data_IF_626871630536
#
_entry.id   IF_626871630536
#
_cell.length_a   1.000
_cell.length_b   1.000
_cell.length_c   1.000
_cell.angle_alpha   90.00
_cell.angle_beta   90.00
_cell.angle_gamma   90.00
#
_symmetry.space_group_name_H-M   'P 1'
#
loop_
_entity.id
_entity.type
_entity.pdbx_description
1 polymer ?
#
# COMPACT_ATOMS: atom_id res chain seq x y z
N UNK A 1 -39.84 33.74 -20.17
CA UNK A 1 -38.28 32.62 -19.92
C UNK A 1 -38.97 31.70 -18.72
N UNK A 2 -41.05 30.86 -18.77
CA UNK A 2 -41.41 29.90 -18.04
C UNK A 2 -41.92 28.72 -19.34
N UNK A 3 -41.34 28.90 -20.18
CA UNK A 3 -41.80 27.81 -20.74
C UNK A 3 -41.12 26.57 -21.44
N UNK A 4 -40.12 26.95 -21.44
CA UNK A 4 -39.06 25.50 -21.92
C UNK A 4 -39.05 24.55 -20.69
N UNK A 5 -39.13 24.84 -19.44
CA UNK A 5 -38.76 24.18 -18.21
C UNK A 5 -40.12 23.03 -17.93
N UNK A 6 -41.41 23.71 -18.63
CA UNK A 6 -42.37 23.41 -19.05
C UNK A 6 -42.79 22.37 -19.78
N UNK A 7 -41.95 22.58 -20.47
CA UNK A 7 -42.08 21.17 -21.92
C UNK A 7 -41.05 20.18 -21.41
N UNK A 8 -40.15 20.41 -20.81
CA UNK A 8 -39.65 19.17 -21.01
C UNK A 8 -39.50 18.57 -19.84
N UNK A 9 -40.62 19.16 -18.37
CA UNK A 9 -41.39 18.15 -17.58
C UNK A 9 -42.32 17.78 -17.98
N UNK A 10 -43.15 17.94 -19.16
CA UNK A 10 -44.00 17.25 -19.59
C UNK A 10 -43.73 16.44 -20.54
N UNK A 11 -42.66 16.73 -21.24
CA UNK A 11 -41.67 15.73 -22.44
C UNK A 11 -41.34 14.32 -21.32
N UNK A 12 -41.05 14.42 -19.95
CA UNK A 12 -40.50 13.46 -19.36
C UNK A 12 -41.51 12.59 -18.71
N UNK A 13 -42.69 13.20 -18.27
CA UNK A 13 -44.10 12.99 -18.07
C UNK A 13 -44.25 12.02 -18.97
N UNK A 14 -44.13 12.49 -20.31
CA UNK A 14 -44.92 11.35 -21.12
C UNK A 14 -43.87 10.25 -21.49
N UNK A 15 -43.00 10.41 -22.09
CA UNK A 15 -42.07 9.94 -21.90
C UNK A 15 -42.07 8.31 -20.82
N UNK A 16 -42.24 8.73 -19.50
CA UNK A 16 -42.24 8.11 -18.53
C UNK A 16 -43.79 6.97 -18.38
N UNK A 17 -44.60 7.51 -18.73
CA UNK A 17 -45.80 7.04 -18.88
C UNK A 17 -45.78 5.84 -19.96
N UNK A 18 -45.30 6.28 -21.21
CA UNK A 18 -45.45 5.66 -22.71
C UNK A 18 -44.58 4.41 -22.25
N UNK A 19 -43.31 4.57 -21.57
CA UNK A 19 -42.76 3.32 -21.00
C UNK A 19 -43.77 2.38 -20.33
N UNK A 20 -44.17 2.98 -19.22
CA UNK A 20 -44.71 1.85 -18.07
C UNK A 20 -45.94 1.57 -18.67
N UNK A 21 -46.49 2.59 -20.13
CA UNK A 21 -48.08 2.08 -20.41
C UNK A 21 -47.43 0.70 -21.37
N UNK A 22 -45.66 0.54 -22.27
CA UNK A 22 -45.90 -0.76 -22.77
C UNK A 22 -45.41 -1.83 -22.24
N UNK A 23 -45.12 -1.76 -20.64
CA UNK A 23 -44.77 -2.75 -20.04
C UNK A 23 -45.96 -3.55 -20.01
N UNK A 24 -46.97 -2.46 -18.98
CA UNK A 24 -48.10 -3.24 -18.62
C UNK A 24 -49.22 -3.35 -19.37
N UNK A 25 -49.02 -3.13 -20.49
CA UNK A 25 -50.31 -3.12 -21.59
C UNK A 25 -49.78 -4.11 -22.71
N UNK A 26 -48.56 -4.31 -23.11
CA UNK A 26 -47.84 -5.70 -24.35
C UNK A 26 -47.94 -4.55 -25.38
N UNK A 27 -46.97 -3.94 -25.74
CA UNK A 27 -46.05 -4.22 -27.07
C UNK A 27 -47.32 -2.48 -28.09
N UNK A 28 -47.14 -1.59 -27.64
CA UNK A 28 -48.12 -0.22 -27.95
C UNK A 28 -46.95 -0.10 -29.30
N UNK A 29 -45.51 -0.56 -29.34
CA UNK A 29 -44.61 -0.42 -30.30
C UNK A 29 -44.44 -1.27 -31.65
N UNK A 30 -45.60 -2.35 -31.72
CA UNK A 30 -45.42 -3.33 -32.49
C UNK A 30 -45.96 -2.53 -33.94
N UNK A 31 -44.67 -2.49 -34.40
CA UNK A 31 -44.78 -1.93 -36.05
C UNK A 31 -43.70 -0.93 -35.96
N UNK A 32 -42.60 -0.54 -35.26
CA UNK A 32 -41.81 0.99 -35.21
C UNK A 32 -40.68 0.19 -35.42
N UNK A 33 -39.63 0.29 -36.68
CA UNK A 33 -38.32 -0.21 -36.70
C UNK A 33 -37.96 -0.28 -35.63
N UNK A 34 -36.82 -1.22 -34.92
CA UNK A 34 -35.74 -1.16 -33.64
C UNK A 34 -34.99 -0.09 -33.95
N UNK A 35 -34.13 0.18 -35.52
CA UNK A 35 -33.58 1.45 -35.66
C UNK A 35 -34.10 2.96 -35.06
N UNK A 36 -35.54 3.31 -35.33
CA UNK A 36 -35.93 4.32 -34.76
C UNK A 36 -36.12 4.23 -33.69
N UNK A 37 -36.41 2.98 -33.01
CA UNK A 37 -36.45 3.49 -31.32
C UNK A 37 -34.99 3.82 -30.45
N UNK A 38 -34.17 3.27 -31.03
CA UNK A 38 -32.51 2.87 -30.79
C UNK A 38 -32.00 4.52 -31.07
N UNK A 39 -32.79 5.25 -32.26
CA UNK A 39 -32.26 6.75 -31.98
C UNK A 39 -33.08 7.55 -31.51
N UNK A 40 -34.04 7.09 -31.26
CA UNK A 40 -35.26 7.91 -29.86
C UNK A 40 -34.59 7.76 -28.80
N UNK A 41 -34.02 6.25 -28.40
CA UNK A 41 -33.35 6.07 -27.06
C UNK A 41 -31.93 7.06 -26.97
N UNK A 42 -30.98 7.00 -28.34
CA UNK A 42 -29.93 7.68 -28.39
C UNK A 42 -30.00 9.15 -28.43
N UNK A 43 -31.33 9.82 -28.93
CA UNK A 43 -31.43 11.31 -28.94
C UNK A 43 -31.87 11.43 -27.41
N UNK A 44 -32.85 10.60 -26.72
CA UNK A 44 -33.27 11.04 -25.25
C UNK A 44 -32.24 10.66 -24.55
N UNK A 45 -30.99 9.84 -24.29
CA UNK A 45 -30.12 10.05 -23.77
C UNK A 45 -29.06 11.29 -24.16
N UNK A 46 -29.07 11.35 -24.93
CA UNK A 46 -28.04 12.82 -25.43
C UNK A 46 -28.92 14.16 -25.22
N UNK A 47 -30.01 13.73 -24.86
CA UNK A 47 -31.04 15.15 -23.98
C UNK A 47 -30.77 15.17 -22.77
N UNK A 48 -31.23 13.92 -21.56
CA UNK A 48 -30.67 13.43 -20.72
C UNK A 48 -29.38 14.14 -20.10
N UNK A 49 -28.30 13.57 -20.66
CA UNK A 49 -27.17 14.19 -20.86
C UNK A 49 -26.79 15.48 -20.83
N UNK A 50 -27.36 16.26 -21.46
CA UNK A 50 -27.06 17.53 -21.60
C UNK A 50 -28.59 18.39 -20.62
N UNK A 51 -29.69 18.06 -20.36
CA UNK A 51 -30.45 18.51 -19.23
C UNK A 51 -30.05 18.28 -17.96
N UNK A 52 -29.62 17.23 -17.86
CA UNK A 52 -28.69 17.13 -16.31
C UNK A 52 -28.38 18.31 -15.57
N UNK A 53 -28.63 18.69 -14.59
CA UNK A 53 -28.53 19.84 -14.02
C UNK A 53 -27.34 19.73 -13.42
N UNK A 54 -26.36 20.85 -14.12
CA UNK A 54 -24.65 21.27 -13.85
C UNK A 54 -24.70 21.11 -12.67
N UNK A 55 -23.88 19.77 -11.90
CA UNK A 55 -24.25 19.91 -10.02
C UNK A 55 -24.04 21.00 -9.78
N UNK A 56 -24.30 21.64 -9.17
CA UNK A 56 -24.08 22.89 -8.19
C UNK A 56 -22.68 22.51 -7.38
N UNK A 57 -21.78 23.10 -7.92
CA UNK A 57 -20.44 22.92 -7.39
C UNK A 57 -20.39 23.70 -5.97
N UNK A 58 -20.78 22.49 -4.99
CA UNK A 58 -20.86 23.15 -3.78
C UNK A 58 -19.62 24.06 -2.80
N UNK A 59 -19.68 24.86 -2.64
CA UNK A 59 -18.74 25.48 -2.06
C UNK A 59 -18.14 24.57 -0.81
N UNK A 60 -16.94 25.07 -0.62
CA UNK A 60 -16.63 24.37 0.40
C UNK A 60 -17.40 24.21 1.86
N UNK A 61 -17.55 25.52 2.15
CA UNK A 61 -18.62 25.31 3.40
C UNK A 61 -19.90 24.24 3.30
N UNK A 62 -20.42 24.65 2.05
CA UNK A 62 -21.38 23.25 1.75
C UNK A 62 -20.98 22.05 1.91
N UNK A 63 -19.76 21.84 1.28
CA UNK A 63 -19.21 20.71 1.54
C UNK A 63 -19.00 19.65 2.41
N UNK A 64 -18.67 20.69 3.82
CA UNK A 64 -18.24 20.42 4.98
C UNK A 64 -19.70 20.62 5.89
N UNK A 65 -20.70 20.93 5.10
CA UNK A 65 -22.02 20.69 6.02
C UNK A 65 -22.46 19.29 5.70
N UNK A 66 -22.38 18.93 4.53
CA UNK A 66 -22.90 17.90 3.98
C UNK A 66 -22.05 16.87 4.47
N UNK A 67 -20.48 16.95 4.31
CA UNK A 67 -19.84 15.46 5.22
C UNK A 67 -20.37 15.40 6.84
N UNK A 68 -20.57 16.95 7.56
CA UNK A 68 -21.22 16.64 8.90
C UNK A 68 -22.48 15.72 9.13
N UNK A 69 -23.29 16.11 7.75
CA UNK A 69 -24.89 15.62 8.07
C UNK A 69 -24.48 13.66 7.70
N UNK A 70 -23.52 13.45 7.03
CA UNK A 70 -23.51 12.05 6.59
C UNK A 70 -22.09 11.50 7.56
N UNK A 71 -21.82 12.05 8.87
CA UNK A 71 -20.78 11.59 9.14
C UNK A 71 -21.65 11.00 10.82
N UNK A 72 -22.51 11.72 10.75
CA UNK A 72 -23.39 11.71 12.05
C UNK A 72 -24.39 10.19 11.65
N UNK A 73 -24.66 10.06 10.57
CA UNK A 73 -25.55 8.49 10.28
C UNK A 73 -25.05 7.41 10.02
N UNK A 74 -23.86 7.27 10.17
CA UNK A 74 -23.02 6.19 9.71
C UNK A 74 -22.76 5.14 10.97
N UNK A 75 -22.76 3.88 10.88
CA UNK A 75 -22.14 2.83 12.57
C UNK A 75 -20.85 2.26 11.82
N UNK A 76 -20.10 2.06 12.72
CA UNK A 76 -18.87 1.60 12.82
C UNK A 76 -17.83 1.08 12.30
N UNK A 77 -17.77 0.25 11.09
CA UNK A 77 -17.27 -0.50 10.07
C UNK A 77 -16.10 0.04 9.68
N UNK A 78 -15.22 0.18 9.86
CA UNK A 78 -13.95 0.64 9.40
C UNK A 78 -13.99 2.33 9.22
N UNK A 79 -13.61 2.88 9.91
CA UNK A 79 -14.07 4.35 10.10
C UNK A 79 -13.23 5.15 8.69
N UNK A 80 -11.71 5.03 8.31
CA UNK A 80 -11.10 4.69 7.09
C UNK A 80 -12.04 4.80 5.47
N UNK A 81 -12.54 3.85 6.00
CA UNK A 81 -13.50 3.48 4.61
C UNK A 81 -14.69 4.02 4.51
N UNK A 82 -15.34 4.64 5.71
CA UNK A 82 -16.53 5.51 5.50
C UNK A 82 -16.23 6.47 5.12
N UNK A 83 -15.33 7.14 5.81
CA UNK A 83 -14.82 8.41 5.67
C UNK A 83 -14.40 8.70 4.46
N UNK A 84 -13.63 8.24 3.71
CA UNK A 84 -13.22 7.72 1.98
C UNK A 84 -14.16 8.07 1.52
N UNK A 85 -15.31 7.24 1.77
CA UNK A 85 -16.76 7.52 0.99
C UNK A 85 -17.38 8.60 1.17
N UNK A 86 -17.33 9.57 1.70
CA UNK A 86 -17.62 10.50 2.58
C UNK A 86 -17.01 11.74 1.84
N UNK A 87 -15.72 11.68 1.31
CA UNK A 87 -15.06 12.64 0.68
C UNK A 87 -15.54 12.54 -0.32
N UNK A 88 -15.44 11.05 -1.07
CA UNK A 88 -15.80 11.37 -2.43
C UNK A 88 -17.14 12.04 -2.99
N UNK A 89 -17.94 11.34 -2.02
CA UNK A 89 -19.37 12.02 -2.38
C UNK A 89 -19.57 13.68 -2.46
N UNK A 90 -18.54 14.21 -1.27
CA UNK A 90 -18.28 16.03 -1.18
C UNK A 90 -17.42 16.36 -2.16
N UNK A 91 -16.80 15.79 -3.08
CA UNK A 91 -15.46 16.07 -4.06
C UNK A 91 -14.54 16.63 -3.61
N UNK A 92 -14.34 15.61 -2.48
CA UNK A 92 -13.24 16.29 -1.73
C UNK A 92 -11.99 15.44 -1.07
N UNK A 93 -10.62 15.61 -1.71
CA UNK A 93 -9.85 14.73 -1.77
C UNK A 93 -9.04 14.69 -0.51
N UNK A 94 -8.89 13.79 0.80
CA UNK A 94 -8.26 13.68 1.72
C UNK A 94 -6.39 13.68 1.22
N UNK A 95 -5.94 14.68 1.83
CA UNK A 95 -4.25 14.64 1.86
C UNK A 95 -3.85 14.20 3.21
N UNK A 96 -2.80 13.20 3.31
CA UNK A 96 -2.19 12.86 4.49
C UNK A 96 -0.69 13.16 4.39
N UNK A 97 -0.38 13.98 4.97
CA UNK A 97 1.78 14.48 5.36
C UNK A 97 1.75 14.03 6.61
N UNK A 98 3.30 12.71 6.45
CA UNK A 98 3.08 12.09 7.55
C UNK A 98 4.64 13.30 8.03
N UNK A 99 4.81 13.39 9.38
CA UNK A 99 5.82 13.81 9.64
C UNK A 99 6.75 13.29 11.05
N UNK A 100 8.02 13.36 11.01
CA UNK A 100 8.71 12.36 12.26
C UNK A 100 8.73 13.39 13.27
N UNK A 101 8.72 12.93 14.81
CA UNK A 101 8.66 13.68 15.87
C UNK A 101 10.30 13.89 15.89
N UNK A 102 10.50 15.92 15.54
CA UNK A 102 12.27 16.51 15.33
C UNK A 102 13.06 15.93 17.11
N UNK A 103 12.20 15.57 18.02
CA UNK A 103 12.86 15.61 19.23
C UNK A 103 13.33 14.01 19.48
N UNK A 104 14.82 13.87 19.19
CA UNK A 104 15.52 12.32 19.30
C UNK A 104 15.86 12.52 20.99
N UNK A 105 15.65 12.79 21.94
CA UNK A 105 16.37 12.52 23.00
C UNK A 105 15.14 11.76 23.88
N UNK A 106 15.66 10.35 23.64
CA UNK A 106 14.77 9.42 24.86
C UNK A 106 13.68 8.61 24.50
N UNK A 107 12.39 9.18 24.04
CA UNK A 107 11.33 8.48 23.60
C UNK A 107 11.16 8.23 22.15
N UNK A 108 11.00 7.06 22.34
CA UNK A 108 10.31 5.91 21.00
C UNK A 108 10.30 7.47 19.75
N UNK A 109 10.84 7.05 18.74
CA UNK A 109 10.05 7.42 17.93
C UNK A 109 8.75 7.42 17.67
N UNK A 110 8.12 8.59 17.16
CA UNK A 110 6.58 8.50 16.91
C UNK A 110 6.71 9.70 15.35
N UNK A 111 5.72 8.92 14.63
CA UNK A 111 4.75 9.43 13.76
C UNK A 111 3.89 10.52 13.69
N UNK A 112 4.15 11.42 13.22
CA UNK A 112 2.53 12.19 12.70
C UNK A 112 2.17 12.09 11.55
N UNK A 113 0.47 12.14 11.43
CA UNK A 113 0.18 12.76 10.27
C UNK A 113 -0.90 13.30 10.24
N UNK A 114 -0.93 14.56 9.59
CA UNK A 114 -1.04 15.75 9.41
C UNK A 114 -2.91 15.52 8.49
N UNK A 115 -3.76 15.51 8.54
CA UNK A 115 -4.76 14.83 7.37
C UNK A 115 -5.34 16.22 7.39
N UNK A 116 -5.32 17.13 5.74
CA UNK A 116 -6.40 18.08 4.97
C UNK A 116 -7.17 17.47 4.04
N UNK A 117 -8.01 18.68 4.33
CA UNK A 117 -9.21 18.40 3.57
C UNK A 117 -9.50 20.07 2.72
N UNK A 118 -9.52 19.85 1.69
CA UNK A 118 -9.49 21.25 0.79
C UNK A 118 -8.50 22.07 0.82
N UNK A 119 -7.24 21.45 1.71
CA UNK A 119 -5.96 22.72 1.55
C UNK A 119 -6.44 23.11 3.37
N UNK A 120 -6.56 22.91 4.03
CA UNK A 120 -7.09 22.89 5.55
C UNK A 120 -6.14 21.57 6.38
N UNK A 121 -5.81 21.83 7.34
CA UNK A 121 -5.26 20.76 8.31
C UNK A 121 -6.59 20.60 9.30
N UNK A 122 -7.10 19.54 9.71
CA UNK A 122 -8.17 18.98 9.89
C UNK A 122 -7.76 18.48 11.19
N UNK A 123 -6.94 17.56 11.26
CA UNK A 123 -6.31 16.63 12.16
C UNK A 123 -4.86 16.06 12.10
N UNK A 124 -4.18 16.38 13.63
CA UNK A 124 -2.98 15.37 13.71
C UNK A 124 -3.17 14.41 14.47
N UNK A 125 -2.64 13.33 14.30
CA UNK A 125 -2.50 11.81 14.29
C UNK A 125 -0.98 11.37 14.82
N UNK A 126 -1.35 10.92 15.90
CA UNK A 126 0.30 10.61 16.31
C UNK A 126 0.47 8.98 16.85
N UNK A 127 1.51 8.04 16.23
CA UNK A 127 1.89 7.02 16.99
C UNK A 127 2.94 6.36 17.00
N UNK A 128 3.43 5.30 16.78
CA UNK A 128 4.51 4.40 16.72
C UNK A 128 4.80 4.13 15.30
N UNK A 129 3.39 4.04 14.37
CA UNK A 129 3.71 3.21 13.09
C UNK A 129 2.18 4.69 12.26
N UNK A 130 3.34 4.25 10.92
CA UNK A 130 1.89 4.95 10.12
C UNK A 130 0.51 4.81 10.20
N UNK A 131 0.44 3.49 9.64
CA UNK A 131 -1.04 2.61 10.16
C UNK A 131 -1.91 3.33 11.73
N UNK A 132 -0.95 3.65 12.39
CA UNK A 132 -1.81 3.92 13.63
C UNK A 132 -1.97 5.33 13.81
N UNK A 133 -1.33 6.27 12.89
CA UNK A 133 -0.99 7.44 12.92
C UNK A 133 -2.20 7.96 12.31
N UNK A 134 -2.65 7.48 11.04
CA UNK A 134 -4.14 7.93 10.58
C UNK A 134 -4.76 8.38 10.98
N UNK A 135 -5.24 9.85 11.00
CA UNK A 135 -5.88 10.94 11.76
C UNK A 135 -7.40 10.44 11.74
N UNK A 136 -7.57 9.81 10.87
CA UNK A 136 -9.23 9.02 10.51
C UNK A 136 -10.29 9.35 11.67
N UNK A 137 -9.90 8.60 12.77
CA UNK A 137 -11.06 8.38 13.64
C UNK A 137 -11.22 9.63 14.81
N UNK A 138 -10.24 10.64 14.66
CA UNK A 138 -9.88 11.85 15.41
C UNK A 138 -10.38 12.69 14.11
N UNK A 139 -10.45 13.10 13.15
CA UNK A 139 -11.05 13.42 11.90
C UNK A 139 -12.79 13.71 11.89
N UNK A 140 -13.19 12.02 12.03
CA UNK A 140 -14.51 12.25 12.40
C UNK A 140 -15.03 13.09 13.40
N UNK A 141 -14.38 12.99 14.85
CA UNK A 141 -14.86 13.73 15.78
C UNK A 141 -14.83 15.64 15.87
N UNK A 142 -14.01 15.81 14.98
CA UNK A 142 -13.70 17.43 14.73
C UNK A 142 -14.98 17.46 13.11
N UNK A 143 -15.60 16.84 12.10
CA UNK A 143 -16.46 16.91 10.97
C UNK A 143 -17.34 16.77 12.14
N UNK A 144 -17.57 16.11 13.01
CA UNK A 144 -19.24 15.83 13.50
C UNK A 144 -19.27 17.14 14.67
N UNK A 145 -18.56 17.45 15.12
CA UNK A 145 -18.34 18.09 16.41
C UNK A 145 -18.27 19.79 16.37
N UNK A 146 -17.52 19.78 15.27
CA UNK A 146 -16.81 21.73 14.93
C UNK A 146 -17.61 22.19 13.66
N UNK A 147 -18.35 23.31 13.49
CA UNK A 147 -19.01 23.62 12.54
C UNK A 147 -17.90 24.40 11.72
N UNK A 148 -17.90 23.97 10.57
CA UNK A 148 -17.55 25.01 9.06
C UNK A 148 -17.14 26.16 9.06
N UNK A 149 -17.48 26.79 9.88
CA UNK A 149 -17.59 28.27 9.97
C UNK A 149 -16.26 28.66 10.39
N UNK A 150 -16.20 27.36 11.27
CA UNK A 150 -15.04 27.52 12.96
C UNK A 150 -14.03 27.03 12.29
N UNK A 151 -13.99 25.88 11.54
CA UNK A 151 -12.70 24.91 10.26
C UNK A 151 -11.99 26.11 9.62
N UNK A 152 -12.79 26.32 8.53
CA UNK A 152 -12.04 27.28 7.78
C UNK A 152 -11.33 28.27 8.14
N UNK A 153 -11.55 29.47 8.88
CA UNK A 153 -11.11 30.44 9.56
C UNK A 153 -9.34 29.68 10.10
N UNK A 154 -9.15 28.97 10.93
CA UNK A 154 -8.98 28.85 12.29
C UNK A 154 -7.79 27.62 11.86
N UNK A 155 -7.85 26.58 11.16
CA UNK A 155 -7.06 25.89 10.65
C UNK A 155 -6.21 26.04 9.58
N UNK A 156 -4.99 25.67 10.19
CA UNK A 156 -3.75 26.12 8.87
C UNK A 156 -4.19 25.49 7.54
N UNK A 157 -3.31 26.64 6.38
CA UNK A 157 -3.22 25.57 4.99
C UNK A 157 -2.40 25.10 4.73
N UNK A 158 -2.42 23.95 4.21
CA UNK A 158 -1.23 23.04 3.75
C UNK A 158 -0.52 23.98 2.51
N UNK A 159 0.75 24.77 3.05
CA UNK A 159 1.98 25.24 1.93
C UNK A 159 2.76 24.19 1.22
N UNK A 160 2.58 24.74 0.17
CA UNK A 160 4.05 23.87 -0.26
C UNK A 160 5.04 23.93 0.37
N UNK A 161 6.10 24.41 1.13
CA UNK A 161 6.98 24.55 2.24
C UNK A 161 6.75 23.17 2.94
N UNK A 162 5.66 23.18 2.84
CA UNK A 162 4.92 21.88 4.24
C UNK A 162 5.02 20.48 3.90
N UNK A 163 5.06 20.57 2.82
CA UNK A 163 5.30 19.38 2.03
C UNK A 163 7.08 18.93 1.64
N UNK A 164 7.71 20.07 1.35
CA UNK A 164 9.11 20.01 1.13
C UNK A 164 9.67 19.88 2.91
N UNK A 165 9.63 20.06 3.74
CA UNK A 165 10.03 19.92 5.10
C UNK A 165 10.76 19.22 5.39
N UNK A 166 11.76 18.75 6.30
CA UNK A 166 12.73 17.86 6.34
C UNK A 166 12.31 16.70 7.30
N UNK A 167 11.29 17.06 8.01
CA UNK A 167 10.55 16.38 8.97
C UNK A 167 9.63 15.67 9.00
N UNK A 168 9.14 15.57 6.84
CA UNK A 168 8.23 14.48 6.30
C UNK A 168 8.66 14.01 5.92
N UNK A 169 8.19 12.38 6.16
CA UNK A 169 8.31 11.15 6.07
C UNK A 169 7.52 10.64 4.86
N UNK A 170 5.99 11.39 4.92
CA UNK A 170 5.29 10.77 3.71
C UNK A 170 4.23 12.02 3.06
N UNK A 171 3.89 11.86 1.83
CA UNK A 171 2.09 12.46 1.48
C UNK A 171 1.75 11.94 0.55
N UNK A 172 0.62 11.37 1.35
CA UNK A 172 -0.48 10.17 0.30
C UNK A 172 -1.91 11.75 0.45
N UNK A 173 -2.01 12.00 -0.95
CA UNK A 173 -3.44 12.13 -1.18
C UNK A 173 -3.66 11.05 -1.39
N UNK A 174 -5.09 10.98 -0.54
CA UNK A 174 -5.82 9.72 -0.84
C UNK A 174 -7.07 10.14 -1.88
N UNK A 175 -7.44 8.86 -2.18
CA UNK A 175 -8.57 8.97 -3.21
C UNK A 175 -7.92 9.13 -4.97
N UNK A 176 -9.13 9.14 -5.60
CA UNK A 176 -8.94 9.15 -7.48
C UNK A 176 -7.89 10.44 -7.13
N UNK A 177 -6.77 11.20 -6.60
CA UNK A 177 -5.97 12.26 -6.79
C UNK A 177 -5.12 11.65 -8.31
N UNK A 178 -5.07 12.69 -8.74
CA UNK A 178 -3.93 12.90 -9.99
C UNK A 178 -2.60 13.19 -9.19
N UNK A 179 -1.99 12.62 -8.93
CA UNK A 179 -0.23 13.44 -8.25
C UNK A 179 0.33 13.56 -9.44
N UNK A 180 1.23 14.63 -9.42
CA UNK A 180 1.80 15.17 -10.95
C UNK A 180 3.30 14.40 -10.82
N UNK A 181 3.76 14.52 -9.70
CA UNK A 181 5.19 13.67 -9.34
C UNK A 181 4.69 12.85 -8.05
N UNK A 182 5.94 12.43 -7.91
CA UNK A 182 6.12 11.24 -6.77
C UNK A 182 7.63 11.40 -6.03
N UNK A 183 8.12 12.76 -6.29
CA UNK A 183 9.27 12.92 -5.89
C UNK A 183 9.64 12.96 -3.67
N UNK A 184 8.24 12.95 -3.40
CA UNK A 184 8.41 13.20 -2.16
C UNK A 184 8.66 11.56 -1.46
N UNK A 185 8.26 10.34 -1.98
CA UNK A 185 9.06 9.40 -1.93
C UNK A 185 10.20 8.94 -1.97
N UNK A 186 11.15 9.78 -2.76
CA UNK A 186 12.67 9.84 -2.59
C UNK A 186 13.21 10.23 -0.77
N UNK A 187 12.29 11.27 -0.41
CA UNK A 187 12.43 11.08 1.04
C UNK A 187 11.73 9.93 1.99
N UNK A 188 11.68 8.82 1.22
CA UNK A 188 11.32 7.71 1.83
C UNK A 188 12.80 6.56 1.87
N UNK A 189 12.88 6.93 0.76
CA UNK A 189 14.01 6.25 0.61
C UNK A 189 15.39 6.31 1.25
N UNK A 190 15.56 7.85 1.78
CA UNK A 190 16.39 8.22 2.30
C UNK A 190 16.81 7.85 3.62
N UNK A 191 15.79 7.65 4.30
CA UNK A 191 14.98 7.35 5.40
C UNK A 191 15.34 5.64 5.97
N UNK A 192 15.44 4.55 4.95
CA UNK A 192 15.85 3.58 5.22
C UNK A 192 17.35 3.96 6.19
N UNK A 193 17.42 3.04 6.86
CA UNK A 193 19.01 2.70 7.91
C UNK A 193 20.06 2.33 6.36
N UNK A 194 19.47 2.12 5.28
CA UNK A 194 20.91 1.41 4.08
C UNK A 194 20.80 2.75 3.27
N UNK A 195 21.88 2.86 3.07
CA UNK A 195 22.04 4.55 1.91
C UNK A 195 21.04 4.13 0.47
N UNK A 196 21.05 5.50 0.14
CA UNK A 196 19.94 5.00 -1.35
C UNK A 196 20.89 4.73 -2.33
N UNK A 197 20.92 3.63 -2.96
CA UNK A 197 21.54 2.78 -4.04
C UNK A 197 22.52 3.98 -4.81
N UNK A 198 23.69 3.60 -4.95
CA UNK A 198 24.87 4.28 -5.67
C UNK A 198 25.08 3.56 -6.91
N UNK A 199 24.21 2.38 -7.10
CA UNK A 199 23.89 1.21 -8.49
C UNK A 199 23.28 2.16 -9.38
N UNK A 200 23.76 2.54 -10.65
CA UNK A 200 22.92 2.54 -11.89
C UNK A 200 21.97 1.87 -12.59
N UNK A 201 20.66 2.44 -12.66
CA UNK A 201 19.12 1.40 -13.09
C UNK A 201 19.64 0.32 -13.94
N UNK A 202 20.59 0.41 -14.44
CA UNK A 202 21.19 -1.20 -15.42
C UNK A 202 21.45 -1.77 -14.37
N UNK A 203 21.68 -2.19 -13.18
CA UNK A 203 22.05 -2.73 -12.05
C UNK A 203 21.16 -3.38 -11.54
N UNK A 204 19.77 -2.75 -11.34
CA UNK A 204 18.55 -3.20 -10.86
C UNK A 204 18.35 -4.63 -10.82
N UNK A 205 18.03 -5.59 -9.90
CA UNK A 205 17.27 -6.59 -9.79
C UNK A 205 15.97 -6.56 -9.77
N UNK A 206 14.98 -7.24 -10.81
CA UNK A 206 13.70 -7.75 -10.57
C UNK A 206 13.13 -8.25 -9.71
N UNK A 207 12.00 -8.10 -9.33
CA UNK A 207 11.58 -9.12 -8.29
C UNK A 207 10.22 -8.92 -8.36
N UNK A 208 9.58 -10.42 -9.01
CA UNK A 208 8.17 -10.48 -9.04
C UNK A 208 7.24 -11.24 -8.23
N UNK A 209 7.06 -10.49 -7.02
CA UNK A 209 5.72 -11.55 -6.42
C UNK A 209 4.21 -11.68 -7.04
N UNK A 210 4.46 -10.56 -8.03
CA UNK A 210 2.68 -11.11 -8.88
C UNK A 210 3.19 -11.54 -10.37
N UNK A 211 2.36 -12.12 -11.25
CA UNK A 211 2.70 -12.46 -12.36
C UNK A 211 1.57 -11.25 -13.73
N UNK A 212 3.02 -10.75 -14.36
CA UNK A 212 2.59 -9.83 -15.57
C UNK A 212 1.45 -10.16 -16.49
N UNK A 213 1.36 -11.78 -16.63
CA UNK A 213 0.22 -12.44 -17.64
C UNK A 213 -1.17 -12.06 -17.11
N UNK A 214 -1.93 -11.79 -16.47
CA UNK A 214 -2.68 -11.34 -15.38
C UNK A 214 -3.44 -9.93 -16.10
N UNK A 215 -2.67 -9.60 -15.46
CA UNK A 215 -2.49 -7.62 -16.43
C UNK A 215 -1.63 -6.66 -16.11
N UNK A 216 -0.83 -7.06 -17.14
CA UNK A 216 0.34 -5.92 -17.75
C UNK A 216 0.09 -4.91 -17.25
N UNK A 217 -1.01 -3.92 -17.47
CA UNK A 217 -0.68 -2.77 -17.33
C UNK A 217 -1.07 -2.39 -15.64
N UNK A 218 -1.50 -3.10 -14.54
CA UNK A 218 -1.79 -2.71 -13.42
C UNK A 218 -0.40 -3.32 -12.60
N UNK A 219 0.10 -4.61 -13.17
CA UNK A 219 0.86 -5.20 -12.48
C UNK A 219 2.36 -4.74 -12.75
N UNK A 220 2.54 -4.08 -13.83
CA UNK A 220 3.76 -3.37 -14.41
C UNK A 220 4.51 -2.33 -13.55
N UNK A 221 3.20 -1.57 -13.14
CA UNK A 221 3.84 -0.29 -12.04
C UNK A 221 4.40 -1.25 -10.48
N UNK A 222 3.51 -2.31 -10.20
CA UNK A 222 3.37 -2.88 -8.65
C UNK A 222 4.83 -3.63 -8.83
N UNK A 223 5.05 -4.53 -9.80
CA UNK A 223 6.60 -4.75 -10.01
C UNK A 223 7.71 -3.98 -9.56
N UNK A 224 7.75 -2.74 -10.64
CA UNK A 224 8.54 -2.38 -10.72
C UNK A 224 8.67 -1.09 -9.69
N UNK A 225 7.70 -0.65 -8.94
CA UNK A 225 8.21 -0.13 -7.83
C UNK A 225 8.15 -1.25 -6.32
N UNK A 226 8.48 -2.19 -6.50
CA UNK A 226 8.74 -2.99 -5.36
C UNK A 226 10.29 -3.38 -5.70
N UNK A 227 10.70 -3.37 -7.01
CA UNK A 227 11.66 -3.98 -7.79
C UNK A 227 12.92 -2.67 -6.53
N UNK A 228 12.32 -1.17 -7.14
CA UNK A 228 13.49 -0.25 -7.03
C UNK A 228 13.83 -0.11 -5.63
N UNK A 229 12.43 -0.19 -4.37
CA UNK A 229 12.25 -0.33 -3.00
C UNK A 229 13.25 -1.29 -2.78
N UNK A 230 13.33 -2.81 -3.14
CA UNK A 230 14.12 -3.82 -2.64
C UNK A 230 15.53 -3.59 -2.77
N UNK A 231 15.54 -2.83 -3.82
CA UNK A 231 16.92 -2.49 -4.80
C UNK A 231 17.62 -1.14 -3.88
N UNK A 232 17.06 -0.59 -3.21
CA UNK A 232 17.18 0.89 -2.37
C UNK A 232 17.61 2.15 -3.49
N UNK A 233 16.50 1.81 -4.47
CA UNK A 233 16.49 2.39 -5.48
C UNK A 233 15.37 3.63 -5.78
N UNK A 234 15.57 4.88 -6.21
CA UNK A 234 14.33 5.57 -6.71
C UNK A 234 13.78 5.47 -7.70
N UNK A 235 12.49 4.89 -7.52
CA UNK A 235 11.54 5.35 -8.80
C UNK A 235 11.00 6.41 -9.03
N UNK A 236 11.14 7.95 -10.24
CA UNK A 236 10.17 8.86 -10.25
C UNK A 236 9.76 8.78 -11.54
N UNK A 237 8.53 9.72 -11.36
CA UNK A 237 7.29 9.86 -12.60
C UNK A 237 7.13 11.19 -12.18
N UNK A 238 6.89 12.04 -13.83
CA UNK A 238 6.57 13.28 -13.54
C UNK A 238 5.29 13.32 -14.44
N UNK A 239 4.20 13.89 -14.76
CA UNK A 239 2.88 14.23 -16.32
C UNK A 239 3.46 15.60 -16.28
N UNK A 240 3.52 15.67 -17.88
CA UNK A 240 3.62 16.51 -18.63
C UNK A 240 2.52 16.57 -19.21
N UNK A 241 1.97 18.31 -19.37
CA UNK A 241 0.65 18.12 -20.26
C UNK A 241 -0.59 18.35 -19.24
N UNK A 242 -1.52 19.67 -19.14
CA UNK A 242 -2.59 19.70 -18.33
C UNK A 242 -3.83 19.52 -19.84
N UNK A 243 -3.63 18.38 -20.53
CA UNK A 243 -4.59 18.04 -21.46
C UNK A 243 -5.76 17.34 -20.80
N UNK A 244 -7.01 17.93 -20.97
CA UNK A 244 -8.19 17.29 -20.04
C UNK A 244 -8.69 15.81 -20.51
N UNK A 245 -7.86 15.56 -21.44
CA UNK A 245 -8.12 14.37 -22.50
C UNK A 245 -7.18 13.34 -22.36
N UNK A 246 -5.90 13.71 -22.12
CA UNK A 246 -4.72 12.89 -22.53
C UNK A 246 -3.69 13.28 -21.70
N UNK A 247 -2.71 12.67 -21.27
CA UNK A 247 -2.25 12.45 -20.02
C UNK A 247 -0.85 11.53 -20.16
N UNK A 248 0.21 12.70 -20.37
CA UNK A 248 1.79 12.25 -20.26
C UNK A 248 2.48 11.61 -19.10
N UNK A 249 2.86 10.93 -18.95
CA UNK A 249 3.66 10.30 -18.23
C UNK A 249 5.45 9.98 -18.06
N UNK A 250 6.40 10.46 -17.92
CA UNK A 250 7.75 9.86 -17.94
C UNK A 250 7.76 9.57 -16.39
N UNK A 251 9.15 8.58 -16.60
CA UNK A 251 9.69 7.45 -15.30
C UNK A 251 10.80 7.79 -15.75
N UNK A 252 11.34 7.73 -14.33
CA UNK A 252 12.75 7.47 -13.90
C UNK A 252 13.72 6.51 -13.09
N UNK A 253 14.62 6.00 -12.99
CA UNK A 253 14.73 5.43 -12.00
C UNK A 253 16.39 5.82 -11.71
N UNK A 254 16.24 6.43 -10.28
CA UNK A 254 17.82 7.09 -9.90
C UNK A 254 18.08 8.55 -10.67
N UNK A 255 17.03 8.61 -11.28
CA UNK A 255 16.96 10.07 -12.48
C UNK A 255 17.84 9.81 -14.14
N UNK A 256 17.57 7.97 -13.96
CA UNK A 256 17.87 7.95 -15.47
C UNK A 256 16.61 7.37 -15.89
N UNK A 257 16.71 7.86 -17.48
CA UNK A 257 15.92 7.60 -18.33
C UNK A 257 16.04 6.36 -18.85
N UNK A 258 15.38 5.31 -18.17
CA UNK A 258 15.33 3.93 -18.85
C UNK A 258 14.14 3.67 -20.27
N UNK A 259 12.87 4.51 -19.86
CA UNK A 259 11.50 4.43 -20.63
C UNK A 259 12.61 5.25 -22.06
N UNK A 260 11.39 4.80 -23.06
CA UNK A 260 11.64 5.70 -24.17
C UNK A 260 11.34 7.19 -24.20
N UNK A 261 10.02 6.97 -23.87
CA UNK A 261 8.91 8.46 -24.46
C UNK A 261 8.34 8.52 -23.29
N UNK A 262 7.57 9.78 -22.77
CA UNK A 262 6.15 9.69 -21.54
C UNK A 262 5.03 9.08 -22.46
N UNK A 263 4.89 8.07 -21.87
CA UNK A 263 4.05 6.95 -22.31
C UNK A 263 2.66 7.87 -21.87
N UNK A 264 1.93 7.57 -23.42
CA UNK A 264 0.11 8.90 -23.19
C UNK A 264 -0.79 7.73 -23.01
N UNK A 265 -1.85 8.38 -22.41
CA UNK A 265 -3.08 7.53 -21.79
C UNK A 265 -4.08 8.67 -22.09
N UNK A 266 -5.23 8.34 -21.84
CA UNK A 266 -6.66 9.01 -21.52
C UNK A 266 -7.03 8.89 -19.90
N UNK A 267 -5.92 8.31 -19.50
CA UNK A 267 -6.26 8.31 -17.77
C UNK A 267 -4.60 8.35 -17.21
N UNK A 268 -4.43 9.37 -16.38
CA UNK A 268 -3.23 9.48 -15.51
C UNK A 268 -2.56 8.03 -15.01
N UNK A 269 -4.00 7.04 -14.12
CA UNK A 269 -3.14 5.72 -13.92
C UNK A 269 -2.85 5.01 -15.19
N UNK A 270 -3.30 5.33 -16.33
CA UNK A 270 -2.79 4.11 -17.52
C UNK A 270 -1.57 4.69 -17.97
N UNK A 271 -1.50 6.11 -17.86
CA UNK A 271 -0.13 6.99 -18.58
C UNK A 271 1.19 6.28 -17.81
N UNK A 272 0.84 6.39 -16.66
CA UNK A 272 1.76 6.54 -15.04
C UNK A 272 2.07 4.48 -15.66
N UNK A 273 1.32 3.77 -15.73
CA UNK A 273 1.36 2.53 -15.51
C UNK A 273 2.24 1.41 -16.74
N UNK A 274 1.63 2.44 -18.15
CA UNK A 274 2.56 2.01 -19.21
C UNK A 274 3.91 2.68 -19.48
N UNK A 275 4.30 3.40 -18.74
CA UNK A 275 5.51 4.47 -18.54
C UNK A 275 6.60 3.30 -17.08
N UNK A 276 5.75 2.66 -16.53
CA UNK A 276 6.50 1.60 -16.06
C UNK A 276 6.46 0.50 -16.74
N UNK A 277 5.40 -0.08 -17.61
CA UNK A 277 5.58 -1.30 -18.23
C UNK A 277 6.93 -1.35 -19.44
N UNK A 278 7.05 -0.27 -19.98
CA UNK A 278 8.36 0.05 -20.87
C UNK A 278 9.12 -0.01 -19.93
N UNK A 279 9.39 0.75 -18.87
CA UNK A 279 10.79 0.21 -18.06
C UNK A 279 10.61 -0.91 -18.22
N UNK A 280 9.56 -1.85 -17.51
CA UNK A 280 10.40 -2.94 -17.00
C UNK A 280 10.33 -3.90 -17.74
N UNK A 281 9.62 -3.96 -19.25
CA UNK A 281 10.06 -4.41 -20.24
C UNK A 281 11.41 -4.54 -21.05
N UNK A 282 11.93 -3.56 -20.91
CA UNK A 282 12.91 -3.15 -20.85
C UNK A 282 14.43 -3.82 -20.30
N UNK A 283 13.82 -4.28 -19.01
CA UNK A 283 14.71 -4.79 -18.07
C UNK A 283 14.89 -6.17 -17.91
N UNK A 284 13.79 -6.83 -18.56
CA UNK A 284 13.57 -8.18 -18.76
C UNK A 284 14.38 -8.53 -19.36
N UNK A 285 15.00 -7.53 -20.75
CA UNK A 285 15.66 -8.29 -21.76
C UNK A 285 17.18 -8.22 -20.99
N UNK A 286 17.58 -7.32 -19.72
CA UNK A 286 19.16 -6.97 -19.82
C UNK A 286 19.52 -7.99 -18.19
N UNK A 287 18.02 -7.67 -17.39
CA UNK A 287 18.79 -7.76 -15.85
C UNK A 287 17.95 -8.97 -15.07
N UNK A 288 18.57 -9.65 -13.87
CA UNK A 288 18.30 -10.83 -13.72
C UNK A 288 16.89 -10.51 -13.13
N UNK A 289 16.08 -11.54 -12.99
CA UNK A 289 14.54 -11.77 -12.59
C UNK A 289 14.18 -12.82 -11.81
N UNK A 290 14.01 -12.28 -10.52
CA UNK A 290 13.94 -13.22 -9.14
C UNK A 290 12.49 -12.98 -9.24
N UNK A 291 11.50 -14.39 -9.56
CA UNK A 291 10.17 -14.80 -8.99
C UNK A 291 10.26 -15.08 -7.49
N UNK A 292 9.15 -14.51 -6.94
CA UNK A 292 9.31 -14.34 -5.37
C UNK A 292 8.13 -15.21 -5.08
N UNK A 293 7.31 -16.75 -4.49
CA UNK A 293 6.58 -17.09 -4.31
C UNK A 293 5.98 -16.64 -2.88
N UNK A 294 4.67 -16.77 -2.45
CA UNK A 294 3.99 -16.04 -1.89
C UNK A 294 4.06 -17.14 0.08
N UNK A 295 3.65 -16.37 0.67
CA UNK A 295 3.65 -17.48 1.81
C UNK A 295 2.34 -18.42 2.30
N UNK A 296 1.67 -18.45 1.19
CA UNK A 296 0.72 -19.54 1.14
C UNK A 296 0.70 -21.05 1.06
N UNK A 297 2.40 -21.22 0.65
CA UNK A 297 2.47 -22.75 0.74
C UNK A 297 3.95 -22.91 1.63
N UNK A 298 3.77 -22.27 3.08
CA UNK A 298 5.28 -22.59 4.06
C UNK A 298 5.63 -23.97 4.08
N UNK A 299 4.97 -25.21 3.75
CA UNK A 299 5.33 -27.06 4.10
C UNK A 299 6.41 -27.11 3.05
N UNK A 300 6.57 -26.25 1.86
CA UNK A 300 7.34 -26.85 0.89
C UNK A 300 8.46 -26.14 0.00
N UNK A 301 8.76 -24.97 1.15
CA UNK A 301 10.11 -24.03 1.13
C UNK A 301 10.25 -23.56 2.33
N UNK A 302 10.11 -23.43 3.42
CA UNK A 302 10.73 -22.71 4.76
C UNK A 302 10.76 -23.92 5.94
N UNK A 303 11.95 -24.21 6.67
CA UNK A 303 12.21 -24.65 8.03
C UNK A 303 11.45 -24.24 8.98
N UNK A 304 10.52 -25.14 9.54
CA UNK A 304 9.34 -25.20 10.53
C UNK A 304 9.64 -25.51 12.11
N UNK A 305 9.65 -24.68 12.55
CA UNK A 305 10.17 -25.07 14.21
C UNK A 305 8.94 -24.87 15.20
N UNK A 306 8.21 -25.79 15.40
CA UNK A 306 7.40 -26.15 16.55
C UNK A 306 7.46 -26.07 17.91
N UNK A 307 6.13 -25.69 18.45
CA UNK A 307 6.41 -25.58 20.09
C UNK A 307 6.89 -26.37 20.56
N UNK A 308 6.34 -27.78 20.27
CA UNK A 308 6.43 -29.09 21.34
C UNK A 308 7.69 -29.09 21.06
N UNK A 309 8.53 -28.75 19.72
CA UNK A 309 10.63 -29.09 19.03
C UNK A 309 10.84 -28.46 20.36
N UNK A 310 10.34 -27.07 20.19
CA UNK A 310 11.43 -26.31 21.50
C UNK A 310 11.40 -26.65 22.57
N UNK A 311 10.21 -27.56 22.99
CA UNK A 311 9.76 -27.63 24.58
C UNK A 311 10.70 -28.47 24.94
N UNK A 312 11.27 -29.70 24.45
CA UNK A 312 11.87 -30.57 24.18
C UNK A 312 13.50 -30.56 24.18
N UNK A 313 13.48 -29.33 23.05
CA UNK A 313 15.35 -28.93 23.28
C UNK A 313 15.69 -28.26 24.63
N UNK A 314 14.25 -27.19 24.96
CA UNK A 314 14.19 -26.67 26.63
C UNK A 314 14.54 -27.74 27.92
N UNK A 315 13.75 -29.16 27.86
CA UNK A 315 14.09 -30.18 28.61
C UNK A 315 14.90 -30.66 28.37
N UNK A 316 15.86 -30.75 27.46
CA UNK A 316 17.34 -31.39 27.22
C UNK A 316 18.54 -30.41 27.94
N UNK A 317 18.16 -29.20 27.39
CA UNK A 317 18.80 -28.15 27.96
C UNK A 317 19.31 -28.00 29.57
N UNK A 318 17.70 -27.97 30.03
CA UNK A 318 17.45 -27.62 31.64
C UNK A 318 18.16 -28.99 32.24
N UNK A 319 17.96 -30.52 31.78
CA UNK A 319 18.92 -31.36 32.33
C UNK A 319 20.52 -31.29 32.32
N UNK A 320 20.81 -30.77 30.77
CA UNK A 320 22.33 -30.30 30.84
C UNK A 320 22.53 -29.74 31.92
N UNK A 321 21.71 -28.41 32.01
CA UNK A 321 22.64 -27.08 33.14
C UNK A 321 22.18 -27.62 34.29
N UNK A 322 21.16 -28.62 35.07
CA UNK A 322 21.25 -29.57 36.39
C UNK A 322 22.82 -30.22 36.29
N UNK A 323 22.95 -31.07 35.69
CA UNK A 323 24.04 -32.00 35.33
C UNK A 323 25.47 -31.18 35.38
N UNK A 324 25.38 -30.08 34.89
CA UNK A 324 26.81 -29.14 34.96
C UNK A 324 26.31 -28.44 36.11
N UNK A 325 25.76 -28.43 37.07
CA UNK A 325 25.80 -27.67 38.77
C UNK A 325 25.31 -26.54 38.38
N UNK A 326 24.87 -25.74 37.48
CA UNK A 326 24.20 -24.46 36.94
C UNK A 326 22.73 -24.38 38.00
N UNK A 327 22.97 -23.49 38.93
CA UNK A 327 21.20 -23.41 39.85
C UNK A 327 20.33 -23.33 39.34
N UNK A 328 19.47 -24.04 38.81
CA UNK A 328 18.26 -23.51 38.00
C UNK A 328 17.09 -23.11 38.49
N UNK A 329 17.05 -22.98 40.13
CA UNK A 329 15.81 -21.95 40.40
C UNK A 329 15.93 -20.73 40.38
N UNK A 330 14.43 -20.28 39.35
CA UNK A 330 14.08 -19.01 39.67
C UNK A 330 14.19 -18.30 40.76
N UNK A 331 14.95 -16.68 40.69
CA UNK A 331 15.34 -15.83 41.04
C UNK A 331 13.65 -15.52 41.72
N UNK A 332 13.01 -16.39 42.83
CA UNK A 332 11.91 -15.60 44.13
C UNK A 332 12.66 -14.17 44.49
N UNK A 333 12.37 -13.27 44.31
CA UNK A 333 12.59 -12.24 45.31
C UNK A 333 12.31 -12.30 46.35
N UNK A 334 12.58 -13.02 47.62
CA UNK A 334 12.64 -12.92 48.81
C UNK A 334 13.07 -11.70 49.60
N UNK A 335 12.82 -10.30 49.79
CA UNK A 335 12.73 -9.96 51.37
C UNK A 335 13.70 -8.61 50.95
N UNK A 336 13.32 -7.60 50.95
CA UNK A 336 13.46 -6.36 51.93
C UNK A 336 12.08 -5.21 51.93
N UNK A 337 11.24 -4.98 52.75
CA UNK A 337 10.27 -4.28 53.37
C UNK A 337 10.42 -2.84 52.79
N UNK A 338 9.76 -2.31 51.73
CA UNK A 338 8.83 -0.99 51.88
C UNK A 338 8.11 -0.78 51.11
N UNK A 339 6.65 0.00 51.62
CA UNK A 339 5.67 0.25 51.26
C UNK A 339 6.04 1.39 49.99
N UNK A 340 5.50 1.69 48.50
CA UNK A 340 4.27 2.40 47.90
C UNK A 340 3.77 2.42 46.75
N UNK A 341 3.08 2.97 46.29
CA UNK A 341 2.22 1.99 45.31
C UNK A 341 2.42 2.67 43.82
N UNK A 342 3.07 1.90 42.88
CA UNK A 342 3.25 1.76 41.31
C UNK A 342 3.08 0.27 41.16
N UNK A 343 1.84 0.31 40.35
CA UNK A 343 2.01 -1.56 40.00
C UNK A 343 3.09 -1.54 38.84
N UNK A 344 4.19 -2.34 39.53
CA UNK A 344 5.54 -2.78 38.56
C UNK A 344 4.54 -4.56 37.90
N UNK A 345 4.60 -4.03 36.56
CA UNK A 345 4.40 -4.80 35.23
C UNK A 345 5.64 -5.70 35.62
N UNK A 346 5.67 -6.56 36.69
CA UNK A 346 6.56 -7.64 37.14
C UNK A 346 6.44 -8.84 36.11
N UNK A 347 7.71 -8.94 34.49
CA UNK A 347 7.54 -10.42 33.82
C UNK A 347 8.13 -11.32 34.92
N UNK A 348 7.31 -11.96 35.34
CA UNK A 348 7.83 -13.46 36.40
C UNK A 348 7.99 -14.63 35.03
N UNK A 349 9.29 -14.47 34.45
CA UNK A 349 9.36 -15.69 33.26
C UNK A 349 9.65 -16.43 34.09
N UNK A 350 8.86 -17.79 33.67
CA UNK A 350 9.15 -19.07 34.64
C UNK A 350 10.43 -19.72 34.02
N UNK A 351 11.09 -20.92 35.22
CA UNK A 351 12.24 -21.64 34.43
C UNK A 351 12.36 -22.04 33.19
N UNK A 352 11.06 -22.99 33.01
CA UNK A 352 10.86 -23.02 31.63
C UNK A 352 10.84 -22.18 30.22
N UNK A 353 10.29 -20.96 30.62
CA UNK A 353 10.80 -20.27 29.66
C UNK A 353 11.94 -19.70 29.40
N UNK A 354 12.36 -20.06 30.11
CA UNK A 354 14.06 -19.42 29.75
C UNK A 354 14.84 -19.99 29.26
N UNK A 355 14.25 -21.90 29.41
CA UNK A 355 15.38 -22.85 27.99
C UNK A 355 14.10 -22.26 26.90
N UNK A 356 12.92 -22.58 26.69
CA UNK A 356 12.29 -22.19 25.55
C UNK A 356 12.90 -21.68 25.24
N UNK A 357 13.57 -20.15 25.38
CA UNK A 357 14.03 -19.29 24.50
C UNK A 357 15.69 -19.45 24.85
N UNK A 358 16.08 -20.19 24.93
CA UNK A 358 17.53 -20.35 25.06
C UNK A 358 17.35 -21.56 23.44
N UNK A 359 16.45 -22.54 23.78
CA UNK A 359 16.19 -23.38 22.28
C UNK A 359 16.52 -22.83 20.74
N UNK A 360 15.24 -21.64 21.11
CA UNK A 360 14.80 -20.32 20.54
C UNK A 360 16.28 -20.06 19.93
N UNK A 361 16.83 -19.31 20.67
CA UNK A 361 18.27 -18.55 20.14
C UNK A 361 19.57 -19.85 19.28
N UNK A 362 19.05 -20.98 19.81
CA UNK A 362 20.30 -21.47 19.85
C UNK A 362 19.81 -22.11 17.59
N UNK A 363 18.43 -22.34 17.86
CA UNK A 363 17.85 -22.62 16.53
C UNK A 363 18.16 -21.17 15.46
N UNK A 364 17.92 -19.80 16.08
CA UNK A 364 18.20 -18.63 15.36
C UNK A 364 19.69 -18.81 14.83
N UNK A 365 20.77 -19.59 16.13
CA UNK A 365 22.00 -19.16 16.12
C UNK A 365 22.54 -20.13 14.98
N UNK A 366 22.21 -21.20 14.72
CA UNK A 366 22.59 -22.28 13.64
C UNK A 366 21.20 -21.93 11.96
N UNK A 367 20.47 -21.31 11.82
CA UNK A 367 20.18 -20.60 11.23
C UNK A 367 20.77 -19.58 10.56
N UNK A 368 21.45 -18.57 11.30
CA UNK A 368 22.12 -17.64 10.89
C UNK A 368 23.62 -18.04 10.25
N UNK A 369 24.59 -19.61 10.70
CA UNK A 369 25.32 -19.75 10.77
C UNK A 369 25.18 -20.70 9.36
N UNK A 370 24.05 -20.95 8.88
CA UNK A 370 23.92 -21.86 7.52
C UNK A 370 23.25 -20.34 6.37
N UNK A 371 24.22 -19.75 5.47
CA UNK A 371 23.87 -18.50 4.83
C UNK A 371 22.87 -19.28 3.80
N UNK A 372 21.56 -18.79 3.57
CA UNK A 372 20.58 -19.37 3.13
C UNK A 372 19.17 -18.76 2.82
N UNK A 373 18.62 -18.87 1.51
CA UNK A 373 17.42 -18.17 1.36
C UNK A 373 16.08 -18.85 1.43
N UNK A 374 16.33 -19.65 2.37
CA UNK A 374 14.83 -20.43 2.88
C UNK A 374 14.78 -19.53 3.79
N UNK A 375 13.45 -19.30 4.43
CA UNK A 375 12.57 -18.92 5.42
C UNK A 375 13.06 -19.92 6.62
N UNK A 376 13.05 -19.40 7.81
CA UNK A 376 12.91 -20.05 9.26
C UNK A 376 11.41 -19.76 10.11
N UNK A 377 10.76 -20.46 9.93
CA UNK A 377 9.58 -20.45 10.56
C UNK A 377 8.79 -21.04 12.17
N UNK A 378 8.77 -19.75 12.81
CA UNK A 378 8.51 -20.35 14.37
C UNK A 378 7.00 -20.78 14.22
N UNK A 379 5.86 -21.65 14.40
CA UNK A 379 5.19 -22.38 14.31
C UNK A 379 3.93 -21.47 14.88
N UNK A 380 2.31 -21.74 14.74
CA UNK A 380 1.59 -21.35 15.11
C UNK A 380 0.93 -21.74 16.53
N UNK A 381 1.36 -22.16 17.47
CA UNK A 381 1.14 -22.26 18.69
C UNK A 381 1.62 -22.16 19.74
N UNK A 382 2.64 -20.91 19.49
CA UNK A 382 3.49 -20.15 20.41
C UNK A 382 2.40 -19.22 21.46
N UNK A 383 2.76 -19.46 23.22
CA UNK A 383 1.82 -18.68 23.31
C UNK A 383 2.69 -16.89 23.13
N UNK A 384 1.49 -16.29 23.29
CA UNK A 384 1.87 -14.66 22.93
C UNK A 384 3.13 -13.80 23.77
N UNK A 385 3.58 -14.52 25.12
CA UNK A 385 4.66 -14.07 25.89
C UNK A 385 5.69 -14.55 24.98
N UNK A 386 5.59 -15.81 24.59
CA UNK A 386 6.73 -16.87 23.82
C UNK A 386 7.15 -15.77 22.88
N UNK A 387 6.22 -15.47 21.86
CA UNK A 387 6.25 -14.92 20.31
C UNK A 387 6.84 -13.44 20.73
N UNK A 388 6.78 -12.50 21.57
CA UNK A 388 7.42 -11.65 22.09
C UNK A 388 8.49 -12.07 22.56
N UNK A 389 8.98 -12.38 23.11
CA UNK A 389 10.34 -12.45 23.51
C UNK A 389 11.03 -13.14 22.07
N UNK A 390 10.62 -14.16 21.48
CA UNK A 390 11.42 -14.65 20.26
C UNK A 390 11.57 -13.09 19.38
N UNK A 391 10.68 -12.29 19.22
CA UNK A 391 10.65 -10.97 18.52
C UNK A 391 11.87 -9.72 19.37
N UNK A 392 11.63 -10.03 20.44
CA UNK A 392 12.97 -9.09 21.19
C UNK A 392 14.11 -10.31 20.72
N UNK A 393 14.39 -11.59 20.52
CA UNK A 393 15.76 -12.08 20.44
C UNK A 393 16.14 -11.92 18.66
N UNK A 394 15.35 -11.36 18.01
CA UNK A 394 15.87 -11.48 16.57
C UNK A 394 15.39 -10.05 16.01
N UNK A 395 15.70 -8.81 17.01
CA UNK A 395 15.92 -7.96 17.24
C UNK A 395 17.42 -7.61 17.64
N UNK A 396 17.87 -8.18 18.41
CA UNK A 396 19.18 -8.47 19.09
C UNK A 396 19.70 -9.18 18.12
N UNK A 397 19.89 -9.81 17.43
CA UNK A 397 20.32 -10.72 16.64
C UNK A 397 21.97 -9.57 15.75
N UNK A 398 23.15 -10.22 16.10
CA UNK A 398 24.48 -10.01 15.71
C UNK A 398 24.12 -9.73 13.51
N UNK A 399 23.40 -10.64 12.70
CA UNK A 399 23.02 -10.55 11.56
C UNK A 399 21.68 -9.81 11.21
N UNK A 400 21.36 -8.96 10.38
CA UNK A 400 20.25 -8.50 10.25
C UNK A 400 19.49 -9.52 9.52
N UNK A 401 18.18 -9.81 10.17
CA UNK A 401 16.59 -10.66 9.60
C UNK A 401 15.83 -9.66 9.75
N UNK A 402 15.45 -10.24 8.48
CA UNK A 402 13.64 -9.59 8.52
C UNK A 402 12.54 -10.58 8.99
N UNK A 403 11.77 -10.04 9.71
CA UNK A 403 10.70 -11.12 10.36
C UNK A 403 9.45 -10.09 9.90
N UNK A 404 8.34 -11.35 10.02
CA UNK A 404 6.90 -11.27 9.93
C UNK A 404 6.26 -11.68 10.97
N UNK A 405 5.11 -11.43 11.37
CA UNK A 405 3.95 -12.18 11.86
C UNK A 405 2.68 -12.42 10.74
N UNK A 406 2.74 -13.63 9.78
CA UNK A 406 1.98 -13.79 8.99
C UNK A 406 0.73 -14.75 9.37
N UNK A 407 -0.78 -14.50 9.19
CA UNK A 407 -1.48 -15.63 9.29
C UNK A 407 -2.00 -16.56 8.50
N UNK A 408 -1.81 -17.62 8.12
CA UNK A 408 -2.24 -18.50 7.24
C UNK A 408 -3.00 -19.29 7.93
N UNK A 409 -4.27 -19.68 6.98
CA UNK A 409 -5.27 -20.46 7.52
C UNK A 409 -5.58 -20.19 9.29
N UNK A 410 -6.07 -18.78 9.42
CA UNK A 410 -6.47 -18.47 10.95
C UNK A 410 -5.09 -19.13 12.06
N UNK A 411 -4.19 -19.21 11.50
CA UNK A 411 -3.14 -19.38 12.46
C UNK A 411 -1.71 -18.39 12.22
N UNK A 412 -1.25 -17.51 13.02
CA UNK A 412 -0.39 -16.59 13.67
C UNK A 412 1.34 -17.62 13.65
N UNK A 413 2.26 -17.02 12.23
CA UNK A 413 3.45 -17.73 11.78
C UNK A 413 4.29 -16.30 12.07
N UNK A 414 5.43 -16.22 12.94
CA UNK A 414 6.19 -15.72 13.06
C UNK A 414 7.55 -16.48 11.63
N UNK A 415 7.30 -15.61 10.82
CA UNK A 415 8.63 -15.48 9.59
C UNK A 415 9.83 -15.07 9.69
N UNK A 416 10.91 -15.81 9.70
CA UNK A 416 12.46 -15.24 9.45
C UNK A 416 13.48 -15.41 8.70
N UNK A 417 13.51 -14.95 7.71
CA UNK A 417 14.21 -14.41 6.35
C UNK A 417 15.69 -13.73 7.03
N UNK A 418 16.90 -14.08 6.56
CA UNK A 418 17.98 -13.49 6.53
C UNK A 418 18.33 -12.26 5.49
N UNK A 419 18.67 -11.57 5.95
CA UNK A 419 19.04 -10.14 4.95
C UNK A 419 19.72 -10.53 3.81
N UNK A 420 19.27 -10.06 2.75
CA UNK A 420 21.00 -9.96 1.49
C UNK A 420 20.38 -9.16 0.48
N UNK A 421 21.44 -8.46 0.03
CA UNK A 421 21.22 -7.49 -0.87
C UNK A 421 20.79 -8.47 -2.03
N UNK A 422 19.87 -7.38 -3.53
CA UNK A 422 19.41 -8.43 -4.44
C UNK A 422 20.52 -9.34 -5.50
N UNK A 423 21.65 -8.28 -5.86
CA UNK A 423 23.07 -8.85 -6.03
C UNK A 423 23.16 -10.11 -5.43
N UNK A 424 23.41 -9.74 -4.85
CA UNK A 424 23.90 -11.93 -3.46
C UNK A 424 22.94 -12.34 -3.72
N UNK A 425 21.75 -11.64 -3.40
CA UNK A 425 20.23 -13.11 -3.74
C UNK A 425 20.83 -13.85 -5.16
N UNK A 426 20.66 -13.27 -6.31
CA UNK A 426 21.02 -13.16 -7.53
C UNK A 426 22.41 -14.50 -7.67
N UNK A 427 23.67 -14.05 -7.23
CA UNK A 427 24.57 -14.83 -6.68
C UNK A 427 24.41 -16.52 -5.86
N UNK A 428 23.82 -16.23 -5.16
CA UNK A 428 23.27 -17.55 -4.36
C UNK A 428 22.51 -18.21 -4.89
N UNK A 429 21.65 -17.60 -5.53
CA UNK A 429 20.78 -18.45 -6.84
C UNK A 429 21.73 -19.18 -8.42
N UNK A 430 22.23 -18.73 -8.30
CA UNK A 430 23.15 -18.98 -9.88
C UNK A 430 23.72 -20.42 -9.12
N UNK A 431 24.80 -20.10 -7.84
CA UNK A 431 25.11 -21.19 -7.39
C UNK A 431 24.35 -22.28 -6.55
N UNK A 432 23.28 -22.22 -6.75
CA UNK A 432 22.21 -23.27 -5.98
C UNK A 432 21.08 -23.52 -7.16
N UNK A 433 21.42 -23.79 -8.59
CA UNK A 433 20.62 -24.62 -9.89
C UNK A 433 19.73 -23.52 -10.06
N UNK A 434 19.12 -21.87 -9.58
CA UNK A 434 18.42 -20.98 -10.03
C UNK A 434 17.03 -21.11 -9.40
N UNK A 435 17.10 -21.68 -7.97
CA UNK A 435 15.93 -22.16 -6.95
C UNK A 435 17.04 -22.09 -5.92
N UNK A 436 15.95 -21.58 -4.78
CA UNK A 436 16.22 -21.32 -3.11
C UNK A 436 14.99 -20.82 -2.23
N UNK A 437 14.82 -20.99 -1.71
CA UNK A 437 13.14 -21.33 -1.11
C UNK A 437 12.67 -20.72 -1.48
N UNK A 438 11.80 -19.52 -1.58
CA UNK A 438 10.94 -18.58 -2.45
C UNK A 438 11.13 -18.28 -3.26
N UNK A 439 12.55 -18.42 -3.59
CA UNK A 439 12.86 -17.14 -4.50
C UNK A 439 13.70 -17.81 -6.17
N UNK A 440 12.76 -17.56 -6.91
CA UNK A 440 13.42 -18.52 -8.38
C UNK A 440 13.94 -17.70 -9.31
N UNK A 441 15.08 -17.71 -9.83
CA UNK A 441 15.57 -17.34 -11.01
C UNK A 441 15.19 -17.36 -12.29
N UNK A 442 14.19 -16.32 -12.69
CA UNK A 442 12.81 -16.46 -14.09
C UNK A 442 13.93 -16.56 -15.02
N UNK A 443 13.74 -17.84 -16.13
CA UNK A 443 14.23 -17.60 -17.31
C UNK A 443 14.14 -16.49 -18.67
N UNK A 444 15.12 -15.85 -18.96
CA UNK A 444 14.90 -14.86 -20.09
C UNK A 444 13.93 -15.27 -20.95
N UNK A 445 13.85 -16.57 -21.52
CA UNK A 445 12.73 -17.24 -22.35
C UNK A 445 10.95 -17.27 -22.23
N UNK A 446 10.98 -17.23 -20.80
CA UNK A 446 9.87 -16.79 -20.02
C UNK A 446 8.78 -15.70 -19.77
N UNK A 447 10.31 -14.45 -20.25
CA UNK A 447 9.43 -13.02 -19.77
C UNK A 447 9.49 -12.10 -21.19
N UNK A 448 8.11 -11.58 -21.30
CA UNK A 448 8.06 -10.39 -22.26
C UNK A 448 9.30 -9.51 -22.60
N UNK A 449 9.07 -9.39 -23.93
CA UNK A 449 9.88 -8.52 -24.78
C UNK A 449 9.45 -6.83 -24.53
N UNK A 450 10.36 -5.93 -24.67
CA UNK A 450 10.22 -4.22 -25.10
C UNK A 450 9.08 -4.12 -26.18
N UNK A 451 9.55 -5.37 -27.35
CA UNK A 451 8.27 -5.42 -28.58
C UNK A 451 6.96 -5.47 -28.37
N UNK A 452 6.52 -6.59 -27.05
CA UNK A 452 5.00 -6.71 -26.83
C UNK A 452 4.29 -6.04 -25.98
N UNK A 453 5.10 -4.52 -25.89
CA UNK A 453 4.12 -3.49 -25.21
C UNK A 453 4.63 -2.30 -26.10
N UNK A 454 5.27 -2.99 -27.37
CA UNK A 454 4.92 -1.37 -28.62
C UNK A 454 3.76 -0.91 -28.62
N UNK A 455 2.90 -2.14 -29.21
CA UNK A 455 2.04 -1.86 -30.08
C UNK A 455 0.67 -0.92 -28.93
N UNK A 456 0.61 -1.30 -27.79
CA UNK A 456 0.14 -0.03 -27.03
C UNK A 456 0.57 1.26 -26.31
N UNK A 457 1.60 1.28 -26.59
CA UNK A 457 2.88 2.71 -26.47
C UNK A 457 2.13 3.37 -27.96
N UNK A 458 2.17 2.97 -29.01
CA UNK A 458 2.20 3.68 -30.19
C UNK A 458 0.66 3.67 -30.96
N UNK A 459 -0.33 2.94 -30.36
CA UNK A 459 -1.65 3.11 -30.41
C UNK A 459 -2.60 3.79 -30.07
N UNK A 460 -2.11 5.00 -29.23
CA UNK A 460 -2.67 6.31 -28.56
C UNK A 460 -1.96 7.27 -29.45
N UNK A 461 -0.78 7.21 -29.61
CA UNK A 461 -0.55 8.28 -30.91
C UNK A 461 -1.45 8.31 -32.20
N UNK A 462 -2.17 7.87 -32.46
CA UNK A 462 -3.49 8.07 -33.50
C UNK A 462 -4.47 8.34 -32.84
N UNK A 463 -5.04 8.19 -32.05
CA UNK A 463 -5.62 9.04 -31.47
C UNK A 463 -5.69 10.63 -31.21
N UNK A 464 -4.49 11.21 -31.24
CA UNK A 464 -3.85 12.35 -31.56
C UNK A 464 -4.30 13.37 -32.60
N UNK A 465 -3.58 12.03 -34.13
CA UNK A 465 -3.87 12.47 -35.23
C UNK A 465 -5.15 12.42 -35.74
N UNK A 466 -6.04 11.60 -35.12
CA UNK A 466 -7.56 11.71 -35.60
C UNK A 466 -8.50 12.67 -35.13
N UNK A 467 -7.72 13.60 -34.33
CA UNK A 467 -8.31 15.05 -33.34
C UNK A 467 -7.90 15.78 -34.73
N UNK A 468 -6.68 15.88 -35.17
CA UNK A 468 -5.90 16.79 -36.32
C UNK A 468 -6.80 17.08 -37.69
N UNK A 469 -7.93 16.29 -37.62
CA UNK A 469 -8.23 15.64 -39.30
C UNK A 469 -9.92 16.18 -38.82
N UNK A 470 -10.62 16.06 -37.96
CA UNK A 470 -11.44 17.07 -37.44
C UNK A 470 -11.50 18.14 -36.81
#
# INVERSE_FOLDING_TARGET
MLSHCAIIWWLNEVVERLTTMNVEHGNILNGVEQSVITEAEAEVQSTLLKAAPKPRAFDLCEKFVKMNELSSATDPASIITVLDGIFNDVKLTPICLYRRSMNTEIEKEKIFCNLYLGGHLIMIGEAENRTDAQAYSKAREVLTNCDPEFILPQHSKLQPHDQAATDVIDFRVKGNCFLEDNCLNLHRLQWTPNPISTLPAKDIVVFEDVSWIVDRKVQGFYILQHSCFVNNMLLEWEFFDNDPHIFRCQMKIQKEDVGTEPAVSVSKIGSRNFAAADILFKLYETQPVIEVSPYTKPDQVIQSVSFDTLLKEAEVLKKAAKDAGENVAATTAEGTDKPTGEPATESSETDTERFILKAAQAQLDEFIKVKTLKDLLFGPAFPHHITHQINKLLCNLPVPVRFINHSTRNQMYTIVTQSMSPVKIVAFLKANGGQSGRFRLVDKSELPTHKDILPELKCREMLTKIKSKF
#
